data_IF_286505006830
#
_entry.id   IF_286505006830
#
_cell.length_a   1.000
_cell.length_b   1.000
_cell.length_c   1.000
_cell.angle_alpha   90.00
_cell.angle_beta   90.00
_cell.angle_gamma   90.00
#
_symmetry.space_group_name_H-M   'P 1'
#
loop_
_entity.id
_entity.type
_entity.pdbx_description
1 polymer ?
#
# COMPACT_ATOMS: atom_id res chain seq x y z
N UNK A 1 -2.55 -1.35 4.55
CA UNK A 1 -2.73 -1.71 5.39
C UNK A 1 -3.37 -3.26 5.71
N UNK A 2 -2.66 -3.92 5.29
CA UNK A 2 -3.22 -5.47 5.92
C UNK A 2 -3.24 -5.42 7.48
N UNK A 3 -3.86 -6.53 7.91
CA UNK A 3 -3.60 -6.93 9.07
C UNK A 3 -2.47 -7.91 9.43
N UNK A 4 -2.57 -8.64 11.00
CA UNK A 4 -1.83 -9.96 10.48
C UNK A 4 -2.36 -10.80 9.54
N UNK A 5 -1.56 -11.17 8.62
CA UNK A 5 -1.50 -12.38 7.87
C UNK A 5 -2.12 -11.47 6.38
N UNK A 6 -2.07 -10.90 6.18
CA UNK A 6 -2.64 -10.11 4.88
C UNK A 6 -1.52 -9.75 4.00
N UNK A 7 -0.43 -9.87 4.01
CA UNK A 7 1.12 -9.92 3.65
C UNK A 7 0.77 -10.43 2.11
N UNK A 8 0.09 -12.06 2.41
CA UNK A 8 -0.03 -12.26 0.36
C UNK A 8 -1.38 -11.89 -0.03
N UNK A 9 -1.87 -11.22 0.94
CA UNK A 9 -3.24 -10.28 -0.29
C UNK A 9 -2.71 -9.30 -0.80
N UNK A 10 -2.05 -8.19 0.22
CA UNK A 10 -1.28 -7.03 -0.24
C UNK A 10 -0.57 -7.66 -1.49
N UNK A 11 0.13 -8.32 -1.44
CA UNK A 11 1.21 -8.97 -2.81
C UNK A 11 0.61 -9.26 -3.79
N UNK A 12 -0.38 -9.72 -3.74
CA UNK A 12 -1.61 -10.57 -5.04
C UNK A 12 -2.50 -8.89 -4.90
N UNK A 13 -2.82 -8.15 -4.12
CA UNK A 13 -3.36 -6.75 -4.70
C UNK A 13 -2.29 -5.86 -5.18
N UNK A 14 -0.95 -5.40 -4.93
CA UNK A 14 0.11 -5.05 -6.01
C UNK A 14 0.39 -5.72 -7.19
N UNK A 15 0.80 -7.03 -7.39
CA UNK A 15 0.31 -7.46 -8.80
C UNK A 15 -0.60 -6.89 -9.93
N UNK A 16 -1.79 -7.40 -9.16
CA UNK A 16 -2.67 -7.20 -9.85
C UNK A 16 -2.98 -5.65 -10.34
N UNK A 17 -2.74 -4.70 -9.81
CA UNK A 17 -2.82 -3.28 -9.88
C UNK A 17 -1.39 -2.70 -10.28
N UNK A 18 -0.45 -3.70 -10.49
CA UNK A 18 1.17 -3.12 -10.93
C UNK A 18 1.17 -2.18 -12.36
N UNK A 19 1.81 -1.22 -12.17
CA UNK A 19 2.27 -0.21 -13.53
C UNK A 19 3.61 0.76 -12.79
N UNK A 20 4.48 0.45 -13.83
CA UNK A 20 5.42 0.96 -13.78
C UNK A 20 5.71 2.88 -13.68
N UNK A 21 4.41 3.39 -13.98
CA UNK A 21 4.64 4.72 -13.82
C UNK A 21 3.46 5.44 -12.32
N UNK A 22 3.13 4.09 -11.66
CA UNK A 22 2.40 4.59 -10.43
C UNK A 22 3.73 4.18 -9.51
N UNK A 23 2.99 5.34 -8.08
CA UNK A 23 3.70 4.84 -6.61
C UNK A 23 2.45 3.76 -5.79
N UNK A 24 3.62 2.98 -5.53
CA UNK A 24 2.86 1.91 -3.90
C UNK A 24 3.34 2.28 -2.86
N UNK A 25 2.51 2.38 -1.76
CA UNK A 25 2.88 2.39 -0.29
C UNK A 25 2.10 0.97 0.32
N UNK A 26 2.56 0.25 0.74
CA UNK A 26 1.81 -1.05 1.58
C UNK A 26 2.50 -0.79 2.71
N UNK A 27 1.31 -0.87 3.74
CA UNK A 27 1.75 -0.86 5.09
C UNK A 27 1.03 -2.11 5.63
N UNK A 28 1.22 -2.30 6.49
CA UNK A 28 0.71 -3.20 7.62
C UNK A 28 0.99 -3.11 9.03
N UNK A 29 -0.42 -3.29 9.43
CA UNK A 29 -0.50 -2.44 10.70
C UNK A 29 0.07 -3.10 12.20
N UNK A 30 -0.11 -2.44 13.16
CA UNK A 30 0.79 -3.08 14.33
C UNK A 30 0.57 -4.42 14.37
N UNK A 31 -0.46 -4.89 14.36
CA UNK A 31 -0.95 -6.12 14.67
C UNK A 31 0.04 -6.91 13.88
N UNK A 32 0.29 -6.77 12.64
CA UNK A 32 1.26 -7.82 11.38
C UNK A 32 2.85 -7.92 12.62
N UNK A 33 3.26 -8.96 12.52
CA UNK A 33 4.96 -9.44 12.64
C UNK A 33 5.54 -8.20 11.71
N UNK A 34 6.71 -8.39 12.44
CA UNK A 34 7.99 -7.64 12.03
C UNK A 34 8.53 -8.57 10.84
N UNK A 35 8.54 -9.72 10.61
CA UNK A 35 8.48 -10.81 10.09
C UNK A 35 7.52 -10.95 8.52
N UNK A 36 6.79 -10.47 9.21
CA UNK A 36 5.36 -10.30 7.29
C UNK A 36 5.85 -9.04 6.74
N UNK A 37 6.08 -7.76 7.78
CA UNK A 37 6.83 -6.95 6.81
C UNK A 37 7.61 -6.96 6.13
N UNK A 38 8.78 -7.78 6.71
CA UNK A 38 10.28 -8.06 5.90
C UNK A 38 9.64 -8.98 4.86
N UNK A 39 8.96 -9.99 4.81
CA UNK A 39 8.57 -10.78 3.99
C UNK A 39 7.74 -10.11 3.15
N UNK A 40 6.86 -9.17 2.96
CA UNK A 40 6.46 -8.26 1.76
C UNK A 40 7.22 -7.48 1.22
N UNK A 41 8.38 -6.75 2.22
CA UNK A 41 9.19 -6.09 1.57
C UNK A 41 10.36 -6.81 0.46
N UNK A 42 10.13 -8.04 1.25
CA UNK A 42 11.10 -8.63 0.23
C UNK A 42 10.42 -9.38 -1.34
N UNK A 43 9.12 -9.46 -1.43
CA UNK A 43 8.46 -10.21 -2.22
C UNK A 43 7.59 -9.45 -3.19
N UNK A 44 7.66 -7.69 -2.92
CA UNK A 44 7.57 -6.60 -3.60
C UNK A 44 8.44 -6.37 -4.39
N UNK A 45 9.57 -6.45 -3.36
CA UNK A 45 10.43 -5.98 -4.59
C UNK A 45 11.46 -7.33 -5.11
N UNK A 46 10.91 -8.23 -5.14
CA UNK A 46 11.87 -10.08 -5.48
C UNK A 46 11.46 -9.39 -7.53
N UNK A 47 10.83 -8.54 -8.11
CA UNK A 47 10.89 -8.50 -9.69
C UNK A 47 11.95 -7.46 -10.01
N UNK A 48 12.58 -6.95 -10.97
CA UNK A 48 13.34 -5.91 -11.11
C UNK A 48 12.46 -5.07 -11.20
N UNK A 49 12.68 -3.53 -11.69
CA UNK A 49 12.08 -3.01 -11.93
C UNK A 49 11.18 -1.92 -11.09
N UNK A 50 10.66 -2.59 -9.94
CA UNK A 50 10.03 -2.37 -8.84
C UNK A 50 10.61 -1.05 -7.86
N UNK A 51 10.99 0.05 -8.48
CA UNK A 51 11.59 1.26 -7.23
C UNK A 51 10.68 1.88 -6.84
N UNK A 52 9.48 1.78 -8.02
CA UNK A 52 7.91 2.83 -7.38
C UNK A 52 7.34 2.13 -6.13
N UNK A 53 7.61 1.14 -5.72
CA UNK A 53 6.87 0.52 -4.41
C UNK A 53 7.53 0.29 -3.14
N UNK A 54 7.09 0.42 -2.16
CA UNK A 54 7.31 0.94 -1.24
C UNK A 54 6.47 0.12 0.39
N UNK A 55 7.68 -0.06 0.89
CA UNK A 55 6.85 -0.96 2.26
C UNK A 55 7.10 0.13 3.35
N UNK A 56 6.30 0.55 4.18
CA UNK A 56 5.96 1.67 5.24
C UNK A 56 6.58 0.34 6.78
N UNK A 57 8.09 0.78 6.93
CA UNK A 57 8.17 0.12 7.94
C UNK A 57 7.63 0.17 9.54
N UNK A 58 7.81 1.26 10.04
CA UNK A 58 6.62 2.17 11.34
C UNK A 58 5.28 2.44 10.70
N UNK A 59 4.49 1.66 11.39
CA UNK A 59 2.89 1.72 10.58
C UNK A 59 2.49 2.89 11.67
N UNK A 60 3.26 3.56 12.70
CA UNK A 60 2.91 4.35 13.38
C UNK A 60 1.65 3.98 14.28
N UNK A 61 0.95 4.80 14.85
CA UNK A 61 0.20 4.56 16.15
C UNK A 61 -1.57 4.56 14.92
N UNK A 62 -1.58 3.80 14.04
CA UNK A 62 -2.42 3.68 12.59
C UNK A 62 -3.28 2.15 13.57
N UNK A 63 -4.43 2.49 14.25
CA UNK A 63 -5.29 1.61 14.60
C UNK A 63 -6.52 1.30 13.59
N UNK A 64 -6.18 -0.26 13.05
CA UNK A 64 -7.49 0.11 11.86
C UNK A 64 -9.60 0.18 12.89
N UNK A 65 -9.30 0.16 14.34
CA UNK A 65 -10.39 0.64 14.78
C UNK A 65 -10.54 2.09 15.22
N UNK A 66 -11.69 2.89 14.33
CA UNK A 66 -12.20 4.21 14.68
C UNK A 66 -11.67 4.94 14.28
N UNK A 67 -11.61 6.33 14.69
CA UNK A 67 -11.07 7.99 14.12
C UNK A 67 -9.68 7.82 13.68
N UNK A 68 -9.06 6.37 13.67
CA UNK A 68 -8.13 6.61 13.46
C UNK A 68 -7.61 5.69 11.41
N UNK A 69 -8.41 5.38 10.90
CA UNK A 69 -9.10 5.16 9.32
C UNK A 69 -8.60 6.09 8.66
N UNK A 70 -8.90 7.16 8.76
CA UNK A 70 -8.77 8.45 8.08
C UNK A 70 -7.70 9.24 8.61
N UNK A 71 -6.89 9.14 9.80
CA UNK A 71 -5.75 9.61 10.17
C UNK A 71 -4.24 8.27 9.47
N UNK A 72 -4.90 7.25 9.33
CA UNK A 72 -3.92 6.35 8.47
C UNK A 72 -3.78 6.76 6.88
N UNK A 73 -4.71 7.12 6.33
CA UNK A 73 -5.20 7.33 5.36
C UNK A 73 -4.38 8.73 5.04
N UNK A 74 -4.80 9.89 5.65
CA UNK A 74 -3.72 10.96 5.79
C UNK A 74 -2.34 10.59 6.09
N UNK A 75 -1.74 9.85 6.68
CA UNK A 75 -0.37 9.55 6.83
C UNK A 75 -0.09 8.73 6.00
N UNK A 76 -0.78 7.90 5.61
CA UNK A 76 -0.08 7.60 4.02
C UNK A 76 -0.22 8.19 3.15
N UNK A 77 -0.88 9.47 2.73
CA UNK A 77 -0.78 10.55 1.77
C UNK A 77 0.56 11.45 2.06
N UNK A 78 0.87 12.05 3.43
CA UNK A 78 1.63 12.74 3.79
C UNK A 78 3.21 11.99 3.90
N UNK A 79 2.99 10.64 3.69
CA UNK A 79 4.75 10.22 3.50
C UNK A 79 4.39 9.84 2.10
N UNK A 80 3.46 9.93 0.94
CA UNK A 80 3.89 9.90 -0.35
C UNK A 80 4.27 11.06 -1.13
N UNK A 81 3.85 11.92 -0.53
CA UNK A 81 4.31 13.64 -0.60
C UNK A 81 5.86 13.68 -0.09
N UNK A 82 6.31 13.13 0.14
CA UNK A 82 7.93 13.16 0.79
C UNK A 82 8.53 11.77 -0.05
N UNK A 83 8.10 11.19 -1.15
CA UNK A 83 8.55 10.04 -1.54
C UNK A 83 8.24 10.52 -2.81
N UNK A 84 7.27 11.09 -3.69
CA UNK A 84 7.07 11.11 -5.15
C UNK A 84 6.33 12.20 -4.81
N UNK A 85 5.91 13.36 -5.72
CA UNK A 85 4.83 14.64 -5.94
C UNK A 85 4.46 14.54 -7.11
N UNK A 86 4.73 13.50 -8.39
CA UNK A 86 4.58 13.69 -9.59
C UNK A 86 3.45 12.79 -10.04
N UNK A 87 2.58 12.48 -8.61
CA UNK A 87 1.18 11.38 -8.97
C UNK A 87 0.21 12.76 -8.68
N UNK A 88 -0.99 12.25 -9.92
CA UNK A 88 -1.64 13.25 -9.79
C UNK A 88 -3.01 13.17 -8.90
N UNK A 89 -3.42 11.15 -8.57
CA UNK A 89 -4.39 10.89 -8.08
C UNK A 89 -3.87 9.98 -7.13
N UNK A 90 -4.71 9.96 -5.47
CA UNK A 90 -4.41 9.29 -4.33
C UNK A 90 -5.72 8.34 -4.27
N UNK A 91 -5.92 7.32 -4.35
CA UNK A 91 -6.81 6.34 -4.18
C UNK A 91 -5.75 4.81 -3.12
N UNK A 92 -6.96 5.00 -2.16
CA UNK A 92 -6.93 4.17 -1.17
C UNK A 92 -7.22 2.94 -1.43
N UNK A 93 -6.90 1.15 -1.04
CA UNK A 93 -7.73 0.37 -1.53
C UNK A 93 -7.27 -0.21 -0.19
N UNK A 94 -8.05 -1.78 -0.34
CA UNK A 94 -8.02 -2.62 1.13
C UNK A 94 -7.38 -3.91 0.34
N UNK A 95 -6.67 -4.69 1.87
CA UNK A 95 -6.13 -6.08 1.15
C UNK A 95 -7.57 -6.80 0.59
N UNK A 96 -8.62 -6.55 0.90
CA UNK A 96 -9.71 -7.53 0.55
C UNK A 96 -10.51 -6.84 -0.25
N UNK A 97 -9.66 -5.31 -1.28
CA UNK A 97 -9.94 -5.13 -2.48
C UNK A 97 -9.81 -5.91 -3.62
N UNK A 98 -10.38 -5.81 -4.78
CA UNK A 98 -9.21 -6.48 -5.89
C UNK A 98 -9.74 -5.39 -7.10
N UNK A 99 -9.14 -4.80 -8.03
CA UNK A 99 -9.39 -3.93 -9.45
C UNK A 99 -10.30 -4.98 -10.11
N UNK A 100 -11.37 -4.15 -10.26
CA UNK A 100 -12.51 -4.69 -11.14
C UNK A 100 -11.87 -4.84 -13.30
N UNK A 101 -11.10 -3.98 -12.71
CA UNK A 101 -10.83 -3.21 -14.46
C UNK A 101 -8.81 -3.16 -14.14
N UNK A 102 -8.29 -3.62 -15.33
CA UNK A 102 -7.17 -3.22 -15.45
C UNK A 102 -6.41 -1.89 -15.21
N UNK A 103 -5.54 -1.11 -14.59
CA UNK A 103 -4.90 0.06 -14.39
C UNK A 103 -4.95 0.48 -15.39
N UNK A 104 -5.32 1.48 -16.39
CA UNK A 104 -5.37 2.69 -17.64
C UNK A 104 -3.94 3.31 -17.59
N UNK A 105 -3.38 3.87 -18.28
CA UNK A 105 -2.34 4.54 -18.68
C UNK A 105 -2.85 5.76 -18.19
N UNK A 106 -3.65 6.33 -17.93
CA UNK A 106 -4.28 7.67 -17.76
C UNK A 106 -4.05 8.49 -16.40
N UNK A 107 -2.99 8.87 -16.66
CA UNK A 107 -2.20 9.58 -15.07
C UNK A 107 -1.46 8.23 -14.04
N UNK A 108 -0.53 9.13 -13.53
CA UNK A 108 -0.10 8.08 -12.60
C UNK A 108 -0.80 8.39 -11.21
N UNK A 109 -1.42 6.94 -11.07
CA UNK A 109 -2.36 6.66 -9.70
C UNK A 109 -1.16 5.92 -8.73
N UNK A 110 -1.90 6.29 -7.60
CA UNK A 110 -1.09 6.38 -6.59
C UNK A 110 -1.91 4.98 -5.95
N UNK A 111 -1.56 3.77 -5.29
CA UNK A 111 -2.21 2.27 -4.42
C UNK A 111 -2.03 2.93 -3.20
N UNK A 112 -2.38 2.87 -2.51
CA UNK A 112 -2.46 3.10 -0.52
C UNK A 112 -3.08 1.64 -0.23
N UNK A 113 -2.59 1.03 -0.14
CA UNK A 113 -3.71 -0.44 0.52
C UNK A 113 -3.76 -0.47 2.18
N UNK A 114 -5.36 -1.30 2.82
CA UNK A 114 -5.57 -0.46 3.68
C UNK A 114 -7.13 -2.05 4.18
N UNK A 115 -7.58 -1.49 5.50
CA UNK A 115 -8.51 -2.26 5.49
C UNK A 115 -9.63 -1.78 6.64
N UNK A 116 -11.17 -1.70 5.53
CA UNK A 116 -11.94 -1.20 6.42
C UNK A 116 -13.11 -2.24 7.34
N UNK A 117 -13.30 -2.41 8.45
CA UNK A 117 -13.87 -3.05 8.88
C UNK A 117 -15.26 -2.18 9.91
#
# INVERSE_FOLDING_TARGET
MGSAGDADRLQRLLLATYHPRNVYLLLLDRTASTDDRARLARSARAAPGRANVHVVGDPGFANPRGASALAATLHGAALLLRVDQGWDWFVHLDADEYPLVAPDASGKVLVYEGKDK
#
